data_IF_652957255467
#
_entry.id   IF_652957255467
#
_cell.length_a   1.000
_cell.length_b   1.000
_cell.length_c   1.000
_cell.angle_alpha   90.00
_cell.angle_beta   90.00
_cell.angle_gamma   90.00
#
_symmetry.space_group_name_H-M   'P 1'
#
loop_
_entity.id
_entity.type
_entity.pdbx_description
1 polymer ?
#
# COMPACT_ATOMS: atom_id res chain seq x y z
N UNK A 1 24.77 -1.46 -6.86
CA UNK A 1 23.14 -1.47 -6.59
C UNK A 1 22.44 -0.16 -7.57
N UNK A 2 21.55 -1.03 -9.15
CA UNK A 2 21.21 0.13 -9.47
C UNK A 2 20.35 1.09 -8.05
N UNK A 3 20.49 2.44 -8.08
CA UNK A 3 19.61 3.47 -8.00
C UNK A 3 17.93 3.39 -7.46
N UNK A 4 17.46 2.71 -8.39
CA UNK A 4 16.27 2.75 -8.67
C UNK A 4 16.01 1.56 -8.13
N UNK A 5 16.41 0.18 -7.26
CA UNK A 5 16.68 -1.21 -6.75
C UNK A 5 16.44 -1.26 -5.05
N UNK A 6 17.64 0.19 -4.92
CA UNK A 6 17.51 0.70 -3.73
C UNK A 6 16.19 1.66 -3.44
N UNK A 7 16.17 2.25 -3.86
CA UNK A 7 14.46 2.95 -3.77
C UNK A 7 13.47 2.45 -3.46
N UNK A 8 13.44 1.19 -4.41
CA UNK A 8 12.04 0.20 -4.62
C UNK A 8 12.62 -0.67 -3.03
N UNK A 9 13.51 -1.34 -2.71
CA UNK A 9 13.94 -1.42 -1.50
C UNK A 9 13.56 -0.77 0.01
N UNK A 10 14.12 0.33 -0.17
CA UNK A 10 13.63 1.51 1.16
C UNK A 10 12.48 1.19 0.72
N UNK A 11 11.43 1.32 0.06
CA UNK A 11 9.77 1.60 -0.21
C UNK A 11 9.25 0.63 0.61
N UNK A 12 9.68 -0.78 0.28
CA UNK A 12 8.77 -1.79 0.86
C UNK A 12 9.35 -2.52 2.01
N UNK A 13 10.84 -1.84 2.65
CA UNK A 13 11.09 -1.97 3.49
C UNK A 13 10.30 -1.16 4.48
N UNK A 14 10.30 0.52 4.30
CA UNK A 14 9.83 0.73 4.89
C UNK A 14 8.64 0.87 5.42
N UNK A 15 7.53 0.31 4.22
CA UNK A 15 6.07 0.46 4.01
C UNK A 15 5.77 -1.20 4.94
N UNK A 16 7.07 -2.05 5.31
CA UNK A 16 6.35 -3.28 5.43
C UNK A 16 6.54 -2.95 7.53
N UNK A 17 7.91 -2.04 7.89
CA UNK A 17 7.86 -1.75 9.13
C UNK A 17 6.58 -1.40 9.75
N UNK A 18 6.08 0.20 8.60
CA UNK A 18 4.51 0.72 9.05
C UNK A 18 3.93 -0.39 9.30
N UNK A 19 3.10 -1.76 8.75
CA UNK A 19 2.16 -2.56 9.60
C UNK A 19 2.61 -3.00 9.97
N UNK A 20 3.30 -3.84 10.53
CA UNK A 20 4.29 -4.46 11.56
C UNK A 20 4.05 -3.74 12.92
N UNK A 21 4.72 -2.08 12.94
CA UNK A 21 4.36 -1.37 13.87
C UNK A 21 2.86 -0.31 14.45
N UNK A 22 2.67 -0.87 13.50
CA UNK A 22 0.83 -0.52 13.94
C UNK A 22 0.26 -1.48 14.58
N UNK A 23 0.22 -2.76 13.85
CA UNK A 23 -0.10 -4.33 14.12
C UNK A 23 0.13 -4.63 15.87
N UNK A 24 1.21 -4.33 15.89
CA UNK A 24 2.09 -4.83 17.14
C UNK A 24 1.67 -4.03 18.27
N UNK A 25 1.78 -2.52 17.86
CA UNK A 25 0.88 -1.32 18.68
C UNK A 25 -0.79 -2.11 19.59
N UNK A 26 -1.72 -2.19 18.07
CA UNK A 26 -2.94 -2.44 18.54
C UNK A 26 -3.17 -3.68 19.44
N UNK A 27 -2.34 -4.60 19.41
CA UNK A 27 -1.89 -5.53 20.37
C UNK A 27 -1.62 -5.51 21.60
N UNK A 28 -0.93 -4.19 21.72
CA UNK A 28 -0.30 -3.98 23.33
C UNK A 28 -1.67 -3.32 23.94
N UNK A 29 -1.72 -4.49 25.91
CA UNK A 29 -2.59 -3.79 27.06
C UNK A 29 -2.28 -2.66 27.09
N UNK A 30 -2.74 -1.31 27.41
CA UNK A 30 -2.32 -0.23 27.78
C UNK A 30 -3.34 0.51 29.03
N UNK A 31 -2.71 0.93 30.11
CA UNK A 31 -4.08 1.36 31.38
C UNK A 31 -4.29 2.74 30.38
N UNK A 32 -5.59 2.81 30.52
CA UNK A 32 -6.53 4.05 30.12
C UNK A 32 -6.93 4.96 31.06
N UNK A 33 -7.53 6.23 30.87
CA UNK A 33 -7.74 7.19 31.95
C UNK A 33 -8.52 6.42 32.68
N UNK A 34 -9.10 5.52 32.98
CA UNK A 34 -10.08 4.88 33.58
C UNK A 34 -8.92 3.24 34.67
N UNK A 35 -7.97 3.67 34.22
CA UNK A 35 -7.60 2.65 35.29
C UNK A 35 -7.60 0.92 34.88
N UNK A 36 -8.28 0.89 33.64
CA UNK A 36 -8.68 -0.25 33.18
C UNK A 36 -7.33 -0.79 31.89
N UNK A 37 -7.09 -1.98 31.64
CA UNK A 37 -6.28 -1.74 30.28
C UNK A 37 -7.26 -2.53 29.07
N UNK A 38 -7.04 -1.17 28.25
CA UNK A 38 -7.38 -1.30 27.14
C UNK A 38 -5.83 -1.48 25.95
N UNK A 39 -7.07 -1.97 24.73
CA UNK A 39 -5.55 -2.03 23.68
C UNK A 39 -5.59 -0.59 22.77
N UNK A 40 -4.58 -0.76 22.41
CA UNK A 40 -4.11 0.66 21.58
C UNK A 40 -5.11 0.85 20.52
N UNK A 41 -6.09 1.50 20.68
CA UNK A 41 -6.92 1.81 19.51
C UNK A 41 -6.84 3.54 18.73
N UNK A 42 -6.07 3.79 18.61
CA UNK A 42 -6.25 5.25 18.40
C UNK A 42 -5.84 5.64 16.53
N UNK A 43 -6.72 4.98 15.60
CA UNK A 43 -6.76 5.54 13.90
C UNK A 43 -6.11 7.01 13.83
N UNK A 44 -7.16 8.17 14.23
CA UNK A 44 -6.96 9.21 13.72
C UNK A 44 -6.07 9.71 14.51
N UNK A 45 -5.12 9.42 15.75
CA UNK A 45 -3.74 9.83 16.35
C UNK A 45 -2.61 9.49 15.50
N UNK A 46 -2.69 8.03 15.09
CA UNK A 46 -2.09 7.51 14.21
C UNK A 46 -1.55 8.21 12.97
N UNK A 47 -2.52 8.64 12.17
CA UNK A 47 -2.88 9.20 11.18
C UNK A 47 -2.31 10.63 11.20
N UNK A 48 -2.67 11.22 12.66
CA UNK A 48 -2.12 12.48 12.70
C UNK A 48 -0.36 12.42 12.91
N UNK A 49 -0.13 11.50 13.05
CA UNK A 49 1.21 11.48 13.18
C UNK A 49 2.05 11.12 12.19
N UNK A 50 1.40 10.28 11.43
CA UNK A 50 1.85 9.91 9.46
C UNK A 50 2.09 11.22 8.92
N UNK A 51 0.92 12.28 9.06
CA UNK A 51 1.07 13.63 8.36
C UNK A 51 1.76 14.54 9.14
N UNK A 52 2.30 14.57 10.44
CA UNK A 52 3.64 15.19 11.03
C UNK A 52 4.42 14.77 10.97
N UNK A 53 4.77 13.45 10.55
CA UNK A 53 6.49 13.18 10.63
C UNK A 53 6.49 13.05 8.20
N UNK A 54 5.85 13.71 7.61
CA UNK A 54 5.56 13.60 6.01
C UNK A 54 6.09 15.76 6.23
N UNK A 55 5.74 16.39 7.09
CA UNK A 55 5.23 17.60 7.48
C UNK A 55 6.97 18.05 8.29
N UNK A 56 7.39 17.09 9.04
CA UNK A 56 9.06 17.27 9.24
C UNK A 56 10.09 17.09 9.31
N UNK A 57 9.80 16.18 7.71
CA UNK A 57 10.72 15.89 6.93
C UNK A 57 10.86 16.94 5.66
N UNK A 58 9.49 17.13 5.22
CA UNK A 58 9.68 18.72 4.77
C UNK A 58 10.62 20.23 5.40
N UNK A 59 10.38 20.49 6.54
CA UNK A 59 10.52 21.46 7.57
C UNK A 59 12.26 21.06 8.05
N UNK A 60 12.64 19.69 7.56
CA UNK A 60 14.31 19.02 7.84
C UNK A 60 14.51 19.60 6.52
N UNK A 61 14.38 19.76 5.57
CA UNK A 61 14.55 19.63 3.89
C UNK A 61 14.89 21.31 3.69
N UNK A 62 13.94 21.68 3.81
CA UNK A 62 13.85 23.48 4.05
C UNK A 62 15.25 23.99 4.99
N UNK A 63 15.27 23.57 6.10
CA UNK A 63 16.47 23.71 7.26
C UNK A 63 17.67 23.32 7.06
N UNK A 64 17.96 22.34 5.91
CA UNK A 64 19.06 22.00 5.43
C UNK A 64 19.57 23.08 4.18
N UNK A 65 18.44 23.11 3.22
CA UNK A 65 18.53 23.77 2.10
C UNK A 65 19.26 25.65 2.58
N UNK A 66 18.55 26.08 3.67
CA UNK A 66 18.58 27.47 4.29
C UNK A 66 19.50 27.37 4.84
N UNK A 67 20.41 25.78 5.72
CA UNK A 67 21.76 26.18 6.18
C UNK A 67 22.97 26.09 4.66
N UNK A 68 23.00 25.26 4.15
CA UNK A 68 23.27 25.03 2.73
C UNK A 68 23.51 26.90 2.07
N UNK A 69 22.90 27.53 1.96
CA UNK A 69 22.28 28.33 1.39
C UNK A 69 23.51 29.65 1.74
N UNK A 70 22.77 29.81 3.36
CA UNK A 70 23.62 30.61 3.92
C UNK A 70 25.23 30.31 4.21
N UNK A 71 25.72 29.07 3.74
CA UNK A 71 27.09 28.62 3.86
C UNK A 71 27.94 28.85 2.62
N UNK A 72 27.00 29.30 1.53
CA UNK A 72 27.58 29.58 0.06
C UNK A 72 28.19 28.64 -0.30
N UNK A 73 27.75 27.07 -0.12
CA UNK A 73 28.41 26.07 -1.07
C UNK A 73 27.06 25.95 -2.07
N UNK A 74 27.52 26.58 -3.46
CA UNK A 74 26.89 26.76 -4.44
C UNK A 74 26.83 25.30 -5.08
N UNK A 75 26.20 24.27 -4.47
CA UNK A 75 26.57 22.59 -5.36
C UNK A 75 25.14 22.65 -6.47
N UNK A 76 25.70 22.37 -7.92
CA UNK A 76 25.19 22.26 -8.97
C UNK A 76 24.35 20.58 -9.14
N UNK A 77 24.97 20.26 -8.34
CA UNK A 77 23.81 18.80 -7.75
C UNK A 77 22.24 19.28 -7.58
N UNK A 78 21.83 20.10 -6.72
CA UNK A 78 20.86 20.42 -6.15
C UNK A 78 19.97 21.15 -7.30
N UNK A 79 20.16 20.98 -8.46
CA UNK A 79 19.12 21.72 -9.72
C UNK A 79 18.34 20.93 -9.99
N UNK A 80 18.86 19.25 -9.74
CA UNK A 80 17.94 18.25 -10.21
C UNK A 80 16.71 17.87 -9.24
N UNK A 81 16.99 18.64 -7.58
CA UNK A 81 15.83 18.06 -6.86
C UNK A 81 14.99 19.52 -6.64
N UNK A 82 15.47 21.02 -7.29
CA UNK A 82 14.87 21.87 -7.17
C UNK A 82 14.36 22.25 -8.07
N UNK A 83 13.93 21.52 -9.48
CA UNK A 83 13.28 21.63 -10.86
C UNK A 83 12.24 22.14 -10.51
N UNK A 84 11.23 22.81 -9.66
CA UNK A 84 9.70 23.04 -10.07
C UNK A 84 9.69 24.14 -10.28
N UNK A 85 8.79 24.84 -11.39
CA UNK A 85 8.56 25.67 -11.11
C UNK A 85 7.59 26.53 -10.33
N UNK A 86 8.08 28.00 -9.78
CA UNK A 86 7.98 28.59 -8.66
C UNK A 86 6.13 28.99 -8.40
N UNK A 87 5.47 28.54 -9.25
CA UNK A 87 3.92 28.72 -9.04
C UNK A 87 3.49 27.72 -8.98
N UNK A 88 4.01 27.11 -7.62
CA UNK A 88 2.77 26.14 -6.78
C UNK A 88 1.55 26.61 -6.33
N UNK A 89 0.22 26.47 -6.26
CA UNK A 89 -0.30 26.97 -6.37
C UNK A 89 -0.50 25.53 -4.51
N UNK A 90 -0.67 26.07 -3.56
CA UNK A 90 -1.00 25.08 -2.78
C UNK A 90 -1.75 23.95 -2.54
N UNK A 91 -3.27 24.66 -3.00
CA UNK A 91 -4.42 24.27 -2.63
C UNK A 91 -4.43 23.66 -3.83
N UNK A 92 -3.65 22.92 -4.49
CA UNK A 92 -4.15 21.51 -5.62
C UNK A 92 -3.90 20.52 -4.55
N UNK A 93 -2.96 20.56 -3.77
CA UNK A 93 -2.78 19.58 -2.40
C UNK A 93 -3.50 18.99 -1.41
N UNK A 94 -4.59 20.29 -1.31
CA UNK A 94 -5.72 20.49 -0.32
C UNK A 94 -6.73 18.54 -0.95
N UNK A 95 -7.24 18.83 -1.57
CA UNK A 95 -7.68 17.62 -1.90
C UNK A 95 -7.09 15.93 -2.10
N UNK A 96 -5.66 16.17 -2.35
CA UNK A 96 -5.15 15.06 -2.27
C UNK A 96 -4.98 14.75 -0.72
N UNK A 97 -5.09 15.67 0.28
CA UNK A 97 -5.13 15.60 1.73
C UNK A 97 -5.73 15.41 2.75
N UNK A 98 -7.05 15.83 1.83
CA UNK A 98 -8.33 15.35 2.30
C UNK A 98 -8.92 13.49 2.36
N UNK A 99 -8.55 13.44 0.90
CA UNK A 99 -9.26 12.01 0.98
C UNK A 99 -8.34 10.88 1.89
N UNK A 100 -7.00 11.07 1.36
CA UNK A 100 -5.64 10.59 2.41
C UNK A 100 -6.21 10.56 3.80
N UNK A 101 -7.08 11.58 4.05
CA UNK A 101 -6.78 11.83 5.93
C UNK A 101 -8.36 10.73 5.89
N UNK A 102 -9.19 10.51 5.06
CA UNK A 102 -10.17 9.67 5.01
C UNK A 102 -9.80 8.36 5.11
N UNK A 103 -9.21 7.97 3.58
CA UNK A 103 -8.52 6.90 3.67
C UNK A 103 -7.86 6.11 4.49
N UNK A 104 -6.79 6.50 5.51
CA UNK A 104 -6.00 6.51 6.12
C UNK A 104 -6.48 5.75 7.44
N UNK A 105 -7.71 6.90 7.94
CA UNK A 105 -8.40 6.79 9.43
C UNK A 105 -9.23 5.20 8.83
N UNK A 106 -10.02 5.25 7.74
CA UNK A 106 -10.89 4.02 7.21
C UNK A 106 -9.76 2.98 7.37
N UNK A 107 -8.27 2.54 7.05
CA UNK A 107 -7.44 1.91 6.60
C UNK A 107 -7.14 1.43 7.88
N UNK A 108 -6.84 2.47 8.77
CA UNK A 108 -6.32 1.88 10.57
C UNK A 108 -7.46 1.37 11.17
N UNK A 109 -8.20 1.69 11.10
CA UNK A 109 -9.65 1.14 11.99
C UNK A 109 -9.58 -0.18 11.26
N UNK A 110 -9.64 -0.75 9.63
CA UNK A 110 -9.78 -2.23 9.14
C UNK A 110 -8.32 -2.44 9.54
N UNK A 111 -7.71 -2.33 10.01
CA UNK A 111 -6.22 -3.07 10.22
C UNK A 111 -6.40 -3.51 11.80
N UNK A 112 -7.17 -2.56 12.38
CA UNK A 112 -7.54 -2.89 13.97
C UNK A 112 -8.49 -4.12 13.92
N UNK A 113 -9.75 -4.41 13.09
CA UNK A 113 -10.66 -5.22 13.48
C UNK A 113 -10.44 -6.60 12.14
N UNK A 114 -9.41 -6.61 11.42
CA UNK A 114 -8.88 -7.83 10.67
C UNK A 114 -7.76 -7.92 10.99
N UNK A 115 -7.51 -9.62 10.16
CA UNK A 115 -6.17 -9.90 10.36
C UNK A 115 -5.20 -8.74 9.65
N UNK A 116 -3.46 -9.17 9.64
CA UNK A 116 -2.25 -8.17 9.64
C UNK A 116 -2.34 -8.87 8.11
N UNK A 117 -2.48 -10.37 7.67
CA UNK A 117 -2.58 -10.97 6.16
C UNK A 117 -3.55 -10.81 5.45
N UNK A 118 -4.70 -10.71 5.77
CA UNK A 118 -6.05 -10.49 5.23
C UNK A 118 -5.53 -8.87 4.61
N UNK A 119 -5.52 -8.12 5.58
CA UNK A 119 -5.12 -6.60 5.40
C UNK A 119 -4.34 -6.28 4.75
N UNK A 120 -3.13 -7.25 4.40
CA UNK A 120 -2.44 -6.56 3.14
C UNK A 120 -2.65 -6.87 1.36
N UNK A 121 -3.25 -8.43 2.25
CA UNK A 121 -3.83 -8.77 0.68
C UNK A 121 -5.05 -8.15 0.29
N UNK A 122 -5.86 -7.45 0.95
CA UNK A 122 -7.19 -6.54 0.77
C UNK A 122 -6.36 -5.60 -0.48
N UNK A 123 -5.36 -4.85 0.14
CA UNK A 123 -4.67 -3.56 -0.23
C UNK A 123 -4.52 -3.91 -2.02
N UNK A 124 -3.96 -5.37 -2.41
CA UNK A 124 -4.08 -5.18 -3.58
C UNK A 124 -5.06 -4.30 -4.71
N UNK A 125 -6.45 -4.53 -3.80
CA UNK A 125 -7.81 -4.22 -4.97
C UNK A 125 -7.34 -2.47 -5.04
N UNK A 126 -6.60 -1.98 -4.68
CA UNK A 126 -6.29 -0.71 -5.18
C UNK A 126 -5.41 -0.71 -6.81
N UNK A 127 -4.69 -1.68 -6.95
CA UNK A 127 -4.59 -1.99 -8.36
C UNK A 127 -5.60 -1.71 -9.40
N UNK A 128 -6.54 -2.62 -9.31
CA UNK A 128 -7.60 -2.72 -9.86
C UNK A 128 -8.46 -1.28 -10.34
N UNK A 129 -9.27 -0.46 -9.31
CA UNK A 129 -9.12 0.56 -9.31
C UNK A 129 -7.76 1.49 -9.91
N UNK A 130 -7.30 1.85 -9.74
CA UNK A 130 -5.70 2.35 -9.88
C UNK A 130 -6.09 2.23 -11.77
N UNK A 131 -5.88 0.95 -12.24
CA UNK A 131 -6.05 0.74 -13.67
C UNK A 131 -7.27 1.40 -13.97
N UNK A 132 -8.69 1.26 -13.42
CA UNK A 132 -9.65 2.02 -14.24
C UNK A 132 -9.86 3.35 -14.23
N UNK A 133 -9.34 4.08 -12.82
CA UNK A 133 -9.54 5.40 -12.70
C UNK A 133 -7.89 6.06 -13.61
N UNK A 134 -7.00 5.45 -13.86
CA UNK A 134 -5.91 6.05 -15.20
C UNK A 134 -6.69 6.07 -16.23
N UNK A 135 -7.69 4.94 -16.39
CA UNK A 135 -8.43 5.00 -17.89
C UNK A 135 -9.00 6.45 -18.14
N UNK A 136 -9.78 6.86 -17.21
CA UNK A 136 -10.41 8.10 -17.34
C UNK A 136 -9.47 9.34 -16.88
N UNK A 137 -8.94 9.48 -16.25
CA UNK A 137 -7.66 10.93 -15.77
C UNK A 137 -6.84 10.52 -16.80
N UNK A 138 -5.80 10.09 -16.67
CA UNK A 138 -4.41 9.48 -17.81
C UNK A 138 -5.34 9.30 -19.03
N UNK A 139 -6.18 8.98 -19.45
CA UNK A 139 -6.63 8.28 -21.41
C UNK A 139 -5.74 7.47 -21.55
N UNK A 140 -5.15 6.67 -20.63
CA UNK A 140 -4.33 5.36 -20.87
C UNK A 140 -5.28 4.30 -21.61
N UNK A 141 -4.79 3.47 -22.09
CA UNK A 141 -6.01 2.52 -23.07
C UNK A 141 -6.12 1.16 -22.08
N UNK A 142 -6.86 0.31 -21.57
CA UNK A 142 -6.38 -1.23 -21.07
C UNK A 142 -6.93 -2.00 -22.08
N UNK A 143 -5.19 -3.00 -22.20
CA UNK A 143 -5.57 -4.20 -23.11
C UNK A 143 -6.23 -4.94 -22.58
N UNK A 144 -6.84 -5.88 -23.33
CA UNK A 144 -7.60 -7.05 -22.70
C UNK A 144 -6.51 -8.16 -21.70
N UNK A 145 -5.34 -7.97 -21.77
CA UNK A 145 -4.69 -8.53 -20.93
C UNK A 145 -4.72 -8.01 -19.25
N UNK A 146 -4.70 -6.23 -19.16
CA UNK A 146 -4.85 -6.01 -17.83
C UNK A 146 -6.75 -6.35 -17.36
N UNK A 147 -7.83 -6.48 -17.97
CA UNK A 147 -8.81 -6.66 -18.24
C UNK A 147 -8.63 -8.32 -17.19
N UNK A 148 -7.58 -9.42 -17.71
CA UNK A 148 -7.60 -10.52 -17.32
C UNK A 148 -7.28 -10.51 -16.18
N UNK A 149 -5.83 -9.48 -16.18
CA UNK A 149 -5.44 -9.69 -14.55
C UNK A 149 -5.87 -8.81 -13.37
N UNK A 150 -7.17 -7.96 -13.95
CA UNK A 150 -8.21 -7.49 -13.15
C UNK A 150 -9.41 -8.63 -12.64
N UNK A 151 -10.12 -9.25 -13.47
CA UNK A 151 -10.42 -10.77 -13.40
C UNK A 151 -9.90 -11.62 -12.56
N UNK A 152 -8.68 -11.92 -12.47
CA UNK A 152 -7.58 -12.95 -11.28
C UNK A 152 -7.61 -12.10 -9.79
N UNK A 153 -7.77 -11.00 -9.99
CA UNK A 153 -7.13 -10.35 -8.70
C UNK A 153 -8.66 -10.22 -8.21
N UNK A 154 -9.75 -9.87 -8.79
CA UNK A 154 -11.19 -9.95 -7.96
C UNK A 154 -11.47 -11.09 -7.63
N UNK A 155 -11.01 -12.22 -8.37
CA UNK A 155 -11.55 -13.98 -7.69
C UNK A 155 -10.69 -14.32 -6.55
N UNK A 156 -8.89 -13.58 -6.46
CA UNK A 156 -9.08 -13.60 -5.65
C UNK A 156 -8.84 -12.66 -3.95
N UNK A 157 -9.37 -11.50 -4.24
CA UNK A 157 -9.84 -11.17 -3.13
C UNK A 157 -10.98 -11.70 -2.86
N UNK A 158 -12.25 -11.49 -3.72
CA UNK A 158 -13.45 -13.17 -3.36
C UNK A 158 -13.25 -13.96 -2.24
N UNK A 159 -11.99 -14.83 -2.55
CA UNK A 159 -11.41 -15.66 -2.31
C UNK A 159 -10.83 -15.53 -0.65
N UNK A 160 -10.67 -14.77 -1.05
CA UNK A 160 -9.49 -14.20 0.62
C UNK A 160 -10.57 -13.24 1.85
N UNK A 161 -11.89 -12.96 1.00
CA UNK A 161 -12.95 -12.62 2.23
C UNK A 161 -14.02 -13.42 2.40
N UNK A 162 -13.92 -14.34 1.53
CA UNK A 162 -14.58 -15.93 2.15
C UNK A 162 -13.81 -16.71 3.25
N UNK A 163 -12.33 -16.77 3.10
CA UNK A 163 -11.76 -17.37 3.95
C UNK A 163 -11.95 -16.61 5.39
N UNK A 164 -12.03 -14.95 5.11
CA UNK A 164 -11.79 -14.46 6.74
C UNK A 164 -12.76 -15.11 7.32
N UNK A 165 -14.37 -14.50 6.84
CA UNK A 165 -15.48 -15.50 7.34
C UNK A 165 -15.42 -16.61 8.05
N UNK A 166 -14.80 -17.44 7.52
CA UNK A 166 -14.68 -19.34 7.72
C UNK A 166 -13.80 -18.98 8.67
N UNK A 167 -12.33 -18.19 8.58
CA UNK A 167 -11.70 -18.13 9.59
C UNK A 167 -11.74 -17.89 11.31
N UNK A 168 -12.86 -17.08 11.28
CA UNK A 168 -13.63 -16.80 12.78
C UNK A 168 -14.43 -17.91 13.40
N UNK A 169 -14.93 -18.75 12.91
CA UNK A 169 -15.23 -19.92 13.53
C UNK A 169 -14.25 -20.73 14.24
N UNK A 170 -12.93 -20.80 14.00
CA UNK A 170 -12.20 -21.35 14.45
C UNK A 170 -10.78 -20.77 15.18
N UNK A 171 -10.88 -19.37 14.72
CA UNK A 171 -9.93 -18.72 15.03
C UNK A 171 -10.37 -17.81 17.10
N UNK A 172 -10.20 -18.26 17.60
CA UNK A 172 -10.57 -17.77 18.87
C UNK A 172 -9.20 -16.73 19.77
N UNK A 173 -7.73 -16.78 19.31
CA UNK A 173 -7.01 -16.29 20.02
C UNK A 173 -6.44 -14.98 19.63
N UNK A 174 -6.78 -14.92 17.85
CA UNK A 174 -5.42 -13.56 16.93
C UNK A 174 -6.74 -12.57 17.58
N UNK A 175 -7.87 -12.26 17.42
CA UNK A 175 -8.90 -10.66 16.85
C UNK A 175 -9.51 -10.65 18.82
N UNK A 176 -9.67 -9.31 18.94
CA UNK A 176 -9.62 -9.08 20.04
C UNK A 176 -11.55 -9.11 20.03
N UNK A 177 -12.39 -9.12 18.60
CA UNK A 177 -13.70 -9.66 18.79
C UNK A 177 -13.78 -10.62 17.55
N UNK A 178 -14.24 -11.67 18.09
CA UNK A 178 -14.39 -13.14 16.93
C UNK A 178 -15.84 -12.77 16.61
N UNK A 179 -16.54 -11.57 16.00
CA UNK A 179 -17.72 -11.45 15.26
C UNK A 179 -17.21 -11.50 14.15
N UNK A 180 -18.04 -12.46 13.18
CA UNK A 180 -18.05 -12.12 11.86
C UNK A 180 -18.43 -10.96 11.16
N UNK A 181 -19.32 -10.22 11.92
CA UNK A 181 -19.24 -9.28 11.33
C UNK A 181 -18.92 -7.81 11.71
N UNK A 182 -18.05 -8.55 12.51
CA UNK A 182 -16.24 -7.23 12.72
C UNK A 182 -15.30 -7.31 12.06
N UNK A 183 -15.38 -8.42 11.45
CA UNK A 183 -14.13 -8.54 10.54
C UNK A 183 -14.84 -8.48 9.28
N UNK A 184 -15.60 -8.74 8.76
CA UNK A 184 -16.21 -8.37 7.54
C UNK A 184 -16.35 -6.65 7.30
N UNK A 185 -17.04 -5.85 8.45
CA UNK A 185 -16.63 -4.40 8.55
C UNK A 185 -15.69 -3.69 8.11
N UNK A 186 -14.33 -4.42 9.31
CA UNK A 186 -12.63 -4.48 8.71
C UNK A 186 -12.59 -4.69 7.26
N UNK A 187 -12.81 -5.58 6.76
CA UNK A 187 -12.46 -6.23 4.98
C UNK A 187 -13.04 -4.90 4.56
N UNK A 188 -14.53 -4.21 4.54
CA UNK A 188 -15.25 -3.62 3.87
C UNK A 188 -14.39 -2.07 3.97
N UNK A 189 -14.01 -2.10 4.88
CA UNK A 189 -13.60 -0.27 5.28
C UNK A 189 -11.99 -0.21 4.44
N UNK A 190 -11.35 -1.27 4.56
CA UNK A 190 -9.97 -1.47 3.45
C UNK A 190 -10.29 -1.34 2.83
N UNK A 191 -11.26 -1.98 1.48
CA UNK A 191 -11.64 -2.11 0.25
C UNK A 191 -12.25 -0.28 -0.28
N UNK A 192 -13.11 0.64 1.08
CA UNK A 192 -13.11 1.47 0.96
C UNK A 192 -12.13 2.62 0.95
N UNK A 193 -11.21 2.44 1.78
CA UNK A 193 -9.70 3.03 1.78
C UNK A 193 -9.13 2.61 0.45
N UNK A 194 -8.73 1.74 0.19
CA UNK A 194 -8.21 1.73 -1.09
C UNK A 194 -8.30 1.92 -2.54
N UNK A 195 -10.16 2.05 -2.35
CA UNK A 195 -10.75 2.86 -3.36
C UNK A 195 -10.41 4.17 -3.57
N UNK A 196 -10.09 5.11 -2.37
CA UNK A 196 -9.99 6.55 -2.09
C UNK A 196 -8.56 6.74 -2.49
N UNK A 197 -7.70 5.50 -1.66
CA UNK A 197 -6.41 5.47 -2.35
C UNK A 197 -6.10 5.36 -3.84
N UNK A 198 -6.89 4.75 -4.50
CA UNK A 198 -6.59 4.41 -5.66
C UNK A 198 -6.85 5.76 -6.61
N UNK A 199 -7.88 6.40 -6.37
CA UNK A 199 -8.01 7.79 -6.67
C UNK A 199 -7.24 8.91 -6.64
N UNK A 200 -6.33 9.09 -4.99
CA UNK A 200 -5.55 9.58 -4.57
C UNK A 200 -4.44 9.87 -5.77
N UNK A 201 -3.60 8.26 -5.43
CA UNK A 201 -2.83 8.38 -6.53
C UNK A 201 -2.74 8.54 -8.10
N UNK A 202 -3.76 7.99 -8.73
CA UNK A 202 -3.91 8.77 -10.11
C UNK A 202 -4.26 10.06 -10.25
N UNK A 203 -4.50 10.83 -9.00
CA UNK A 203 -5.00 12.61 -9.06
C UNK A 203 -3.82 12.82 -9.09
N UNK A 204 -2.44 12.43 -7.29
CA UNK A 204 -1.32 12.73 -7.54
C UNK A 204 -0.33 12.52 -8.83
N UNK A 205 -0.29 11.64 -9.31
CA UNK A 205 0.02 11.28 -10.57
C UNK A 205 0.10 12.64 -11.93
N UNK A 206 -1.16 12.59 -11.86
CA UNK A 206 -1.40 13.87 -13.04
C UNK A 206 -1.17 15.16 -12.59
N UNK A 207 -1.31 15.55 -11.43
CA UNK A 207 -0.77 16.82 -10.99
C UNK A 207 1.03 17.14 -10.58
N UNK A 208 1.36 15.81 -10.30
CA UNK A 208 2.71 15.92 -10.08
C UNK A 208 3.47 15.98 -12.06
N UNK A 209 3.14 14.95 -12.46
CA UNK A 209 3.45 15.08 -13.94
C UNK A 209 3.33 16.18 -14.67
N UNK A 210 2.08 17.08 -14.32
CA UNK A 210 1.29 18.02 -15.24
C UNK A 210 2.20 19.72 -14.54
N UNK A 211 2.58 19.89 -13.38
CA UNK A 211 2.93 20.45 -12.65
C UNK A 211 4.00 21.03 -12.04
N UNK A 212 5.12 19.39 -12.55
CA UNK A 212 6.37 19.36 -12.77
C UNK A 212 7.44 19.36 -10.68
N UNK A 213 6.17 19.19 -10.33
CA UNK A 213 6.57 19.57 -9.01
C UNK A 213 7.35 18.64 -7.83
N UNK A 214 8.50 19.17 -7.15
CA UNK A 214 9.22 18.88 -6.43
C UNK A 214 8.36 17.91 -5.33
N UNK A 215 8.72 16.61 -5.65
CA UNK A 215 8.33 15.34 -4.84
C UNK A 215 8.15 15.56 -3.36
N UNK A 216 9.39 16.25 -2.54
CA UNK A 216 9.67 16.19 -1.32
C UNK A 216 8.86 18.00 -1.07
N UNK A 217 8.35 18.62 -1.72
CA UNK A 217 7.55 19.75 -1.17
C UNK A 217 5.98 19.68 -1.59
N UNK A 218 5.79 18.52 -2.54
CA UNK A 218 4.09 18.26 -2.30
C UNK A 218 4.15 17.26 -1.02
N UNK A 219 4.85 16.19 -0.89
CA UNK A 219 4.78 15.62 0.41
C UNK A 219 4.06 16.90 1.85
N UNK A 220 5.61 17.70 2.11
CA UNK A 220 4.98 18.37 2.60
C UNK A 220 4.40 19.60 3.25
N UNK A 221 3.33 20.06 1.87
CA UNK A 221 2.08 20.87 1.92
C UNK A 221 0.92 19.52 2.20
N UNK A 222 1.38 18.68 1.69
CA UNK A 222 0.00 17.15 1.61
C UNK A 222 -0.03 17.44 3.12
N UNK A 223 1.06 16.98 3.83
CA UNK A 223 1.64 17.05 5.79
C UNK A 223 0.85 17.71 6.50
N UNK A 224 1.07 18.78 5.69
CA UNK A 224 0.23 20.12 6.73
C UNK A 224 -0.83 20.00 6.05
N UNK A 225 -1.57 20.22 5.35
CA UNK A 225 -3.26 20.00 4.76
C UNK A 225 -3.54 18.76 5.95
N UNK A 226 -3.00 17.58 5.48
CA UNK A 226 -3.74 16.54 6.31
C UNK A 226 -3.79 16.82 7.82
N UNK A 227 -2.55 17.15 8.30
CA UNK A 227 -2.31 17.45 10.01
C UNK A 227 -3.37 18.32 9.82
N UNK A 228 -4.00 19.57 9.14
CA UNK A 228 -5.08 20.48 10.15
C UNK A 228 -6.26 20.18 9.74
N UNK A 229 -6.47 19.21 8.62
CA UNK A 229 -7.61 18.29 8.57
C UNK A 229 -8.11 17.21 9.94
N UNK A 230 -6.97 16.52 9.99
CA UNK A 230 -6.53 15.31 10.98
C UNK A 230 -7.12 15.98 12.40
N UNK A 231 -6.18 16.72 12.47
CA UNK A 231 -6.77 17.35 13.69
C UNK A 231 -8.38 17.81 13.78
N UNK A 232 -8.60 18.51 12.70
CA UNK A 232 -10.54 19.05 13.18
C UNK A 232 -10.85 17.61 13.23
N UNK A 233 -10.81 16.63 12.40
CA UNK A 233 -11.66 15.60 12.37
C UNK A 233 -11.07 14.65 13.88
N UNK A 234 -9.97 14.97 14.56
CA UNK A 234 -9.58 14.75 15.77
C UNK A 234 -10.59 14.81 16.73
N UNK A 235 -11.07 15.93 16.93
CA UNK A 235 -11.84 17.46 17.47
C UNK A 235 -13.02 16.24 17.29
N UNK A 236 -13.57 16.36 16.20
CA UNK A 236 -14.94 15.79 15.60
C UNK A 236 -15.57 14.42 16.61
N UNK A 237 -14.30 13.07 16.30
CA UNK A 237 -14.60 11.97 16.38
C UNK A 237 -14.21 12.04 18.10
N UNK A 238 -13.40 12.65 18.51
CA UNK A 238 -13.93 12.64 19.91
C UNK A 238 -14.84 12.98 20.72
N UNK A 239 -15.84 13.54 20.15
CA UNK A 239 -17.20 13.42 20.86
C UNK A 239 -18.33 12.80 20.08
N UNK A 240 -17.85 11.49 18.87
CA UNK A 240 -18.81 11.08 17.98
C UNK A 240 -18.53 9.45 18.94
N UNK A 241 -20.22 9.24 19.45
CA UNK A 241 -20.49 8.10 20.31
C UNK A 241 -20.16 6.89 19.10
N UNK A 242 -18.71 5.97 19.54
CA UNK A 242 -18.86 4.67 18.85
C UNK A 242 -19.56 3.58 18.97
N UNK A 243 -20.14 2.96 17.57
CA UNK A 243 -20.60 2.01 17.82
C UNK A 243 -20.00 0.58 18.02
N UNK A 244 -20.54 -0.55 18.92
CA UNK A 244 -19.72 -1.49 18.67
C UNK A 244 -19.59 -2.28 17.44
N UNK A 245 -17.97 -2.69 17.37
CA UNK A 245 -17.21 -3.15 18.35
C UNK A 245 -16.32 -2.19 18.51
N UNK A 246 -16.52 -0.73 17.85
CA UNK A 246 -15.60 0.58 18.17
C UNK A 246 -15.62 0.95 20.15
N UNK A 247 -16.35 0.65 21.09
CA UNK A 247 -17.06 1.26 21.91
C UNK A 247 -16.11 0.85 22.96
N UNK A 248 -14.84 0.29 23.00
CA UNK A 248 -13.70 -0.32 24.43
C UNK A 248 -13.33 0.49 24.25
N UNK A 249 -12.91 2.01 24.61
CA UNK A 249 -12.53 2.84 24.91
C UNK A 249 -13.07 3.35 26.07
N UNK A 250 -12.19 4.31 26.92
CA UNK A 250 -13.02 4.48 28.34
C UNK A 250 -13.90 5.14 28.33
N UNK A 251 -14.56 6.33 27.13
CA UNK A 251 -15.58 7.14 26.98
C UNK A 251 -16.22 6.81 26.12
N UNK A 252 -16.12 5.68 25.32
CA UNK A 252 -16.86 4.69 24.42
C UNK A 252 -16.84 5.77 23.04
N UNK A 253 -15.90 6.53 22.90
CA UNK A 253 -15.62 7.29 21.37
C UNK A 253 -14.74 6.66 20.42
N UNK A 254 -14.79 7.13 19.59
CA UNK A 254 -13.91 6.21 18.03
C UNK A 254 -12.60 6.87 18.32
N UNK A 255 -11.95 8.05 18.83
CA UNK A 255 -11.01 8.04 19.10
C UNK A 255 -10.91 9.03 20.53
N UNK A 256 -10.46 8.31 21.42
CA UNK A 256 -10.08 9.10 22.71
C UNK A 256 -8.87 9.68 22.83
N UNK A 257 -8.44 10.84 22.50
CA UNK A 257 -7.60 11.73 22.23
C UNK A 257 -7.07 11.80 24.12
N UNK A 258 -7.91 11.63 24.69
CA UNK A 258 -7.89 11.77 26.53
C UNK A 258 -6.66 10.68 27.31
N UNK A 259 -7.19 9.42 26.27
CA UNK A 259 -6.34 8.27 26.88
C UNK A 259 -4.79 7.70 26.70
N UNK A 260 -4.55 8.85 25.20
CA UNK A 260 -3.25 8.78 24.55
C UNK A 260 -2.16 8.71 25.68
N UNK A 261 -2.49 9.82 26.49
CA UNK A 261 -1.43 10.30 27.57
C UNK A 261 -1.06 9.43 28.67
N UNK A 262 -2.00 9.21 29.12
CA UNK A 262 -1.48 8.20 29.85
C UNK A 262 -1.18 7.15 29.38
N UNK A 263 -1.71 6.39 28.53
CA UNK A 263 -1.27 5.41 27.70
C UNK A 263 0.43 5.24 27.69
N UNK A 264 0.83 6.58 26.63
CA UNK A 264 2.49 6.49 26.14
C UNK A 264 3.00 6.74 27.78
N UNK A 265 2.64 7.35 29.06
CA UNK A 265 3.19 7.53 30.29
C UNK A 265 3.49 5.98 31.03
N UNK A 266 2.41 5.19 30.65
CA UNK A 266 2.17 3.65 31.24
C UNK A 266 3.78 3.22 30.56
N UNK A 267 3.89 2.82 29.19
CA UNK A 267 4.53 1.93 28.49
C UNK A 267 5.23 2.98 27.17
N UNK A 268 6.81 2.26 28.13
CA UNK A 268 7.50 3.23 27.18
C UNK A 268 8.30 2.77 25.71
N UNK A 269 7.43 1.42 25.45
CA UNK A 269 7.93 0.51 24.72
C UNK A 269 7.01 1.27 23.23
N UNK A 270 5.91 1.55 23.93
CA UNK A 270 5.27 2.16 22.67
C UNK A 270 5.69 3.36 22.33
N UNK A 271 6.02 4.45 22.95
CA UNK A 271 7.10 5.40 22.69
C UNK A 271 7.58 5.40 21.56
N UNK A 272 8.32 4.31 21.49
CA UNK A 272 9.49 4.20 20.56
C UNK A 272 8.92 3.27 19.15
N UNK A 273 7.89 2.37 19.39
CA UNK A 273 7.18 2.36 18.56
C UNK A 273 6.37 2.74 17.39
N UNK A 274 5.86 4.17 18.31
CA UNK A 274 5.23 5.45 17.20
C UNK A 274 6.04 6.15 16.91
N UNK A 275 7.74 6.40 17.44
CA UNK A 275 8.67 7.04 16.87
C UNK A 275 9.27 6.27 15.55
N UNK A 276 9.17 5.12 15.59
CA UNK A 276 9.60 4.18 14.51
C UNK A 276 8.50 4.14 13.42
N UNK A 277 7.19 3.98 14.17
CA UNK A 277 6.20 4.48 13.09
C UNK A 277 6.36 5.56 12.47
N UNK A 278 6.64 6.75 13.10
CA UNK A 278 6.65 8.28 12.51
C UNK A 278 7.60 8.28 11.15
N UNK A 279 8.90 7.54 11.59
CA UNK A 279 10.28 7.82 10.89
C UNK A 279 9.52 6.52 9.71
N UNK A 280 9.16 5.85 9.61
CA UNK A 280 9.37 4.79 8.82
C UNK A 280 8.35 5.11 7.78
N UNK A 281 6.96 5.82 8.17
CA UNK A 281 5.95 7.00 7.14
C UNK A 281 6.64 8.17 6.89
N UNK A 282 7.68 8.86 7.21
CA UNK A 282 8.01 10.19 6.64
C UNK A 282 8.83 9.13 5.52
N UNK A 283 9.87 8.17 5.72
CA UNK A 283 10.56 7.58 4.10
C UNK A 283 9.74 6.91 3.16
N UNK A 284 8.18 6.40 3.97
CA UNK A 284 7.33 5.51 2.77
C UNK A 284 6.72 6.32 1.99
N UNK A 285 6.60 7.97 2.62
CA UNK A 285 5.86 8.69 1.64
C UNK A 285 6.28 9.33 0.71
N UNK A 286 7.88 9.74 1.59
CA UNK A 286 8.63 10.93 0.42
C UNK A 286 9.26 9.85 -0.73
N UNK A 287 9.54 8.40 -0.53
CA UNK A 287 9.83 7.73 -1.27
C UNK A 287 8.92 7.37 -2.69
N UNK A 288 7.26 6.94 -1.80
CA UNK A 288 6.57 7.24 -2.60
C UNK A 288 6.12 7.85 -3.92
N UNK A 289 5.86 9.92 -2.98
CA UNK A 289 5.85 10.79 -3.83
C UNK A 289 7.01 10.64 -5.24
N UNK A 290 8.09 10.40 -4.79
CA UNK A 290 9.26 10.55 -5.44
C UNK A 290 8.77 9.17 -6.94
N UNK A 291 8.27 8.18 -6.78
CA UNK A 291 7.96 6.57 -7.63
C UNK A 291 6.78 7.57 -8.16
N UNK A 292 6.41 8.08 -8.06
CA UNK A 292 4.93 8.95 -8.22
C UNK A 292 5.40 9.82 -9.53
N UNK A 293 6.45 10.23 -9.03
CA UNK A 293 6.84 11.81 -9.93
C UNK A 293 7.50 10.89 -11.21
N UNK A 294 8.30 9.78 -10.97
CA UNK A 294 9.17 9.78 -11.78
C UNK A 294 8.44 8.14 -12.34
N UNK A 295 7.74 7.57 -11.81
CA UNK A 295 6.80 6.12 -12.65
C UNK A 295 5.76 6.74 -13.09
N UNK A 296 5.12 5.58 -12.82
CA UNK A 296 3.46 5.61 -13.16
C UNK A 296 2.72 5.18 -11.47
N UNK A 297 1.33 5.46 -10.78
CA UNK A 297 0.63 5.19 -9.65
C UNK A 297 0.56 3.74 -9.96
N UNK A 298 0.40 3.29 -11.06
CA UNK A 298 0.34 1.40 -11.60
C UNK A 298 1.75 0.95 -10.65
N UNK A 299 3.03 1.04 -11.36
CA UNK A 299 4.27 0.94 -10.50
C UNK A 299 4.68 1.43 -9.26
N UNK A 300 3.71 2.09 -8.85
CA UNK A 300 4.24 2.52 -7.20
C UNK A 300 3.12 1.52 -6.33
N UNK A 301 1.98 1.07 -6.62
CA UNK A 301 1.29 0.01 -6.44
C UNK A 301 1.79 -1.48 -6.27
N UNK A 302 2.48 -1.65 -8.11
CA UNK A 302 3.16 -3.12 -8.15
C UNK A 302 4.41 -3.22 -6.94
N UNK A 303 5.13 -2.06 -6.50
CA UNK A 303 6.24 -1.90 -5.41
C UNK A 303 5.36 -2.40 -4.57
N UNK A 304 4.17 -1.81 -3.87
CA UNK A 304 3.60 -2.15 -2.50
C UNK A 304 3.20 -3.65 -2.45
N UNK A 305 2.75 -4.00 -3.36
CA UNK A 305 2.85 -5.69 -3.45
C UNK A 305 3.74 -6.32 -2.79
N UNK A 306 5.13 -6.16 -2.89
CA UNK A 306 6.16 -6.81 -2.75
C UNK A 306 6.10 -6.92 -1.29
N UNK A 307 5.83 -5.83 -0.73
CA UNK A 307 5.30 -5.85 0.68
C UNK A 307 4.67 -7.28 1.48
N UNK A 308 4.38 -7.43 0.62
CA UNK A 308 3.08 -8.75 1.09
C UNK A 308 3.63 -9.80 1.24
N UNK A 309 4.83 -10.37 0.51
CA UNK A 309 5.68 -11.35 0.98
C UNK A 309 6.23 -11.08 2.67
N UNK A 310 6.81 -10.09 2.50
CA UNK A 310 7.60 -9.64 3.52
C UNK A 310 7.03 -9.70 5.12
N UNK A 311 5.75 -9.35 4.89
CA UNK A 311 4.94 -9.40 6.18
C UNK A 311 4.73 -10.38 6.46
N UNK A 312 3.81 -11.37 4.83
CA UNK A 312 3.12 -13.00 5.73
C UNK A 312 4.64 -13.07 6.23
N UNK A 313 5.83 -13.32 5.59
CA UNK A 313 7.02 -13.88 6.01
C UNK A 313 7.35 -13.27 7.47
N UNK A 314 7.27 -12.13 8.12
CA UNK A 314 7.08 -11.89 9.18
C UNK A 314 6.37 -12.18 10.44
N UNK A 315 4.70 -12.23 9.84
CA UNK A 315 3.86 -12.80 10.63
C UNK A 315 4.17 -14.44 10.70
N UNK A 316 4.66 -15.36 10.17
CA UNK A 316 5.07 -16.75 10.24
C UNK A 316 5.68 -16.90 11.27
N UNK A 317 7.12 -16.31 11.06
CA UNK A 317 8.29 -16.22 12.02
C UNK A 317 7.38 -15.72 13.55
N UNK A 318 6.65 -14.86 13.54
CA UNK A 318 6.53 -14.09 14.82
C UNK A 318 5.19 -14.94 15.70
N UNK A 319 4.66 -15.98 14.55
CA UNK A 319 3.71 -16.92 14.99
C UNK A 319 2.33 -16.38 15.72
N UNK A 320 2.30 -14.33 15.30
CA UNK A 320 1.05 -14.03 15.14
C UNK A 320 -0.42 -14.68 14.33
N UNK A 321 -0.40 -15.39 13.66
CA UNK A 321 -1.77 -16.00 12.73
C UNK A 321 -1.28 -17.69 12.77
N UNK A 322 -1.90 -18.01 12.79
CA UNK A 322 -2.23 -19.73 12.33
C UNK A 322 -2.52 -19.66 10.71
N UNK A 323 -1.66 -20.68 10.27
CA UNK A 323 -1.69 -20.76 8.94
C UNK A 323 -2.47 -21.61 8.05
N UNK A 324 -3.71 -21.18 7.60
CA UNK A 324 -4.67 -22.07 6.84
C UNK A 324 -4.25 -22.00 5.30
N UNK A 325 -3.68 -23.51 4.61
CA UNK A 325 -3.45 -23.48 3.44
C UNK A 325 -4.22 -22.71 2.27
N UNK A 326 -5.37 -22.25 2.66
CA UNK A 326 -6.62 -21.90 1.77
C UNK A 326 -5.76 -20.19 1.26
N UNK A 327 -5.37 -19.70 2.60
CA UNK A 327 -4.95 -18.31 2.63
C UNK A 327 -3.92 -18.44 1.54
N UNK A 328 -3.09 -19.08 1.74
CA UNK A 328 -1.78 -18.83 0.62
C UNK A 328 -2.39 -19.25 -1.00
N UNK A 329 -3.05 -19.83 -1.10
CA UNK A 329 -3.87 -20.24 -2.48
C UNK A 329 -4.46 -18.49 -2.71
N UNK A 330 -5.18 -18.55 -1.93
CA UNK A 330 -6.08 -17.08 -2.28
C UNK A 330 -4.84 -15.88 -2.66
N UNK A 331 -3.68 -15.55 -1.48
CA UNK A 331 -2.29 -15.03 -1.73
C UNK A 331 -2.11 -15.22 -3.37
N UNK A 332 -1.77 -16.97 -3.65
CA UNK A 332 -1.17 -16.79 -4.64
C UNK A 332 -1.54 -16.34 -5.89
N UNK A 333 -3.27 -17.49 -5.87
CA UNK A 333 -4.18 -16.06 -7.15
C UNK A 333 -3.96 -14.44 -7.69
N UNK A 334 -4.43 -14.55 -6.37
CA UNK A 334 -3.64 -12.56 -6.03
C UNK A 334 -2.58 -12.21 -6.83
N UNK A 335 -1.17 -12.47 -6.24
CA UNK A 335 -0.12 -12.13 -6.76
C UNK A 335 0.19 -13.06 -8.13
N UNK A 336 -0.67 -13.63 -8.26
CA UNK A 336 -0.41 -13.91 -10.55
C UNK A 336 -1.48 -12.89 -11.04
N UNK A 337 -2.26 -12.30 -10.23
CA UNK A 337 -3.13 -11.44 -10.97
C UNK A 337 -2.30 -10.21 -11.10
N UNK A 338 -1.32 -9.75 -9.99
CA UNK A 338 -0.43 -8.39 -9.81
C UNK A 338 0.32 -8.58 -10.98
N UNK A 339 1.26 -10.05 -11.21
CA UNK A 339 2.01 -10.00 -12.07
C UNK A 339 1.72 -10.16 -13.44
N UNK A 340 0.48 -10.37 -13.86
CA UNK A 340 -0.12 -10.37 -14.60
C UNK A 340 -0.55 -9.19 -15.33
N UNK A 341 -0.67 -7.90 -14.13
CA UNK A 341 -0.90 -6.36 -14.39
C UNK A 341 0.76 -5.90 -14.95
N UNK A 342 1.51 -6.19 -14.50
CA UNK A 342 3.02 -5.67 -14.59
C UNK A 342 3.67 -5.72 -16.22
N UNK A 343 3.79 -7.49 -16.38
CA UNK A 343 4.54 -7.81 -17.50
C UNK A 343 3.92 -8.58 -18.42
N UNK A 344 4.52 -8.35 -20.01
CA UNK A 344 4.23 -8.93 -20.74
C UNK A 344 4.88 -10.50 -20.93
N UNK A 345 5.43 -11.14 -19.32
CA UNK A 345 5.51 -12.56 -18.99
C UNK A 345 4.47 -13.26 -19.98
N UNK A 346 3.11 -12.93 -19.54
CA UNK A 346 1.92 -14.12 -20.73
C UNK A 346 2.17 -14.18 -21.76
N UNK A 347 3.04 -12.60 -22.39
CA UNK A 347 3.25 -13.28 -23.91
C UNK A 347 4.43 -13.88 -24.67
N UNK A 348 5.45 -13.86 -23.14
CA UNK A 348 6.68 -15.19 -23.39
C UNK A 348 6.42 -16.04 -23.06
N UNK A 349 5.66 -16.41 -22.04
CA UNK A 349 5.20 -17.58 -21.91
C UNK A 349 4.20 -18.07 -22.97
N UNK A 350 3.07 -17.38 -23.39
CA UNK A 350 2.44 -17.76 -24.34
C UNK A 350 2.80 -17.98 -25.59
N UNK A 351 3.89 -17.02 -25.90
CA UNK A 351 4.39 -17.28 -27.22
C UNK A 351 5.02 -18.63 -27.58
N UNK A 352 6.14 -18.32 -26.05
CA UNK A 352 6.86 -19.96 -26.32
C UNK A 352 5.79 -21.07 -25.79
N UNK A 353 5.01 -21.04 -25.17
CA UNK A 353 4.25 -22.47 -25.30
C UNK A 353 3.27 -22.83 -26.52
N UNK A 354 2.75 -21.47 -27.25
CA UNK A 354 2.25 -20.98 -29.44
C UNK A 354 3.69 -22.28 -29.66
N UNK A 355 4.72 -21.60 -29.27
CA UNK A 355 5.75 -22.16 -30.02
C UNK A 355 6.21 -23.40 -29.81
N UNK A 356 6.13 -24.00 -28.78
CA UNK A 356 6.00 -25.34 -27.99
C UNK A 356 4.97 -26.08 -28.88
N UNK A 357 3.88 -25.40 -28.82
CA UNK A 357 2.40 -26.23 -29.36
C UNK A 357 2.80 -26.53 -31.19
N UNK A 358 3.44 -25.31 -31.53
CA UNK A 358 3.13 -25.68 -33.57
C UNK A 358 4.38 -26.04 -33.41
N UNK A 359 5.66 -26.29 -32.82
CA UNK A 359 6.58 -27.52 -32.86
C UNK A 359 6.00 -29.10 -33.07
N UNK A 360 5.65 -29.42 -32.00
CA UNK A 360 5.05 -30.35 -31.86
C UNK A 360 4.06 -30.84 -33.37
N UNK A 361 2.96 -30.24 -33.74
CA UNK A 361 2.59 -30.56 -34.71
C UNK A 361 3.05 -30.00 -36.23
N UNK A 362 4.15 -29.46 -36.32
CA UNK A 362 4.64 -29.78 -37.08
C UNK A 362 5.67 -31.08 -37.21
N UNK A 363 6.43 -31.92 -36.48
CA UNK A 363 7.28 -32.48 -36.13
C UNK A 363 6.16 -34.16 -36.36
N UNK A 364 4.73 -33.89 -35.99
CA UNK A 364 4.37 -35.30 -36.23
C UNK A 364 3.73 -34.99 -37.90
N UNK A 365 3.86 -33.69 -38.56
CA UNK A 365 3.10 -33.65 -40.10
C UNK A 365 4.58 -34.39 -40.98
N UNK A 366 5.69 -34.03 -40.31
CA UNK A 366 7.16 -34.47 -41.09
C UNK A 366 7.55 -36.28 -40.63
N UNK A 367 7.01 -36.39 -39.60
CA UNK A 367 6.55 -38.02 -39.31
C UNK A 367 5.93 -39.02 -40.28
N UNK A 368 4.73 -38.00 -40.48
CA UNK A 368 4.00 -39.30 -41.37
C UNK A 368 4.41 -38.88 -42.98
N UNK A 369 4.95 -38.22 -43.38
CA UNK A 369 5.39 -38.08 -44.92
C UNK A 369 6.88 -38.85 -44.63
N UNK A 370 6.61 -40.00 -45.19
CA UNK A 370 7.18 -41.00 -45.92
C UNK A 370 8.71 -40.67 -46.55
N UNK A 371 9.68 -41.21 -46.75
CA UNK A 371 10.67 -40.85 -47.27
C UNK A 371 10.67 -40.93 -48.66
N UNK A 372 11.22 -38.99 -48.81
CA UNK A 372 11.36 -38.20 -50.18
C UNK A 372 12.45 -39.16 -50.78
N UNK A 373 12.23 -39.65 -52.40
CA UNK A 373 12.48 -40.29 -53.49
C UNK A 373 14.12 -39.27 -53.59
N UNK A 374 14.83 -39.72 -53.51
CA UNK A 374 16.31 -39.26 -53.86
C UNK A 374 16.43 -38.38 -55.30
N UNK A 375 16.64 -37.55 -55.52
CA UNK A 375 17.07 -36.59 -56.74
C UNK A 375 18.33 -36.52 -56.70
N UNK A 376 18.91 -37.60 -57.56
CA UNK A 376 20.44 -37.70 -57.76
C UNK A 376 20.63 -36.10 -58.73
N UNK A 377 21.46 -35.63 -58.43
CA UNK A 377 22.05 -35.37 -59.34
C UNK A 377 22.77 -35.89 -60.45
N UNK A 378 22.48 -35.33 -62.04
CA UNK A 378 22.92 -35.31 -63.18
C UNK A 378 24.06 -34.57 -63.25
N UNK A 379 25.42 -34.79 -62.67
CA UNK A 379 26.71 -33.87 -63.49
C UNK A 379 26.85 -34.84 -64.36
N UNK A 380 28.08 -33.71 -65.09
CA UNK A 380 28.14 -33.43 -66.75
C UNK A 380 29.96 -34.09 -66.67
N UNK A 381 29.77 -34.82 -67.36
CA UNK A 381 31.36 -35.05 -68.17
C UNK A 381 32.04 -36.20 -67.10
#
# INVERSE_FOLDING_TARGET
>A
MDHRVFITLLFVLSGTVNVILIKWMNNQLVEGSDGKLHRFQHPVALTLLMFLAEFLCFGIYKLINAVIRRRGLNTEQDHILIRGSNEFHPLIMLLPAFLRTIASILLFTGLYLTYATSFQMIRGVALIFVGLFSTMYLNQTLSSRHWLAIFTMTCGIVDILALDVQRVEYDNQTLPHTDHNTILTGDLLVIIAEVLHAFLYVYEEKHLKASDLVPIQAAGWQGLFGMIITALAAVCLNFAPSVVPFNEGSRGVFDDLTDIIPQLRGNKMLIIALIGFACSCAIYNCVGMSIAKFSSSGNRLLADGIRVYFIWAFVIFAEWEILNLITIMGLLILQTGIVMYRQAIFLEWYRSTLARWQRIRYMDMNADAGPTPSSQQADVI
#
